data_IF_709496206951
#
_entry.id   IF_709496206951
#
_cell.length_a   1.000
_cell.length_b   1.000
_cell.length_c   1.000
_cell.angle_alpha   90.00
_cell.angle_beta   90.00
_cell.angle_gamma   90.00
#
_symmetry.space_group_name_H-M   'P 1'
#
loop_
_entity.id
_entity.type
_entity.pdbx_description
1 polymer ?
#
# COMPACT_ATOMS: atom_id res chain seq x y z
N UNK A 1 -2.35 -0.33 12.91
CA UNK A 1 -3.37 0.74 12.36
C UNK A 1 -3.62 1.32 13.76
N UNK A 2 -3.74 3.11 13.39
CA UNK A 2 -4.29 3.21 14.26
C UNK A 2 -5.12 4.18 13.74
N UNK A 3 -6.53 4.82 14.44
CA UNK A 3 -7.87 5.50 14.41
C UNK A 3 -7.57 6.30 15.15
N UNK A 4 -8.41 7.17 14.88
CA UNK A 4 -8.38 8.62 15.79
C UNK A 4 -10.04 8.76 15.73
N UNK A 5 -11.13 9.25 16.56
CA UNK A 5 -12.03 9.83 16.66
C UNK A 5 -12.31 10.68 17.26
N UNK A 6 -13.07 11.97 16.50
CA UNK A 6 -13.63 13.44 17.39
C UNK A 6 -15.09 13.06 17.85
N UNK A 7 -15.52 13.19 18.92
CA UNK A 7 -16.40 12.96 19.65
C UNK A 7 -17.19 11.78 19.47
N UNK A 8 -16.87 10.76 19.31
CA UNK A 8 -16.98 9.19 19.33
C UNK A 8 -17.50 8.91 17.31
N UNK A 9 -16.96 10.12 16.26
CA UNK A 9 -17.33 9.71 15.21
C UNK A 9 -15.77 9.47 14.47
N UNK A 10 -15.65 8.70 13.71
CA UNK A 10 -14.40 8.94 12.76
C UNK A 10 -13.90 9.76 12.04
N UNK A 11 -12.23 10.15 12.62
CA UNK A 11 -12.01 11.38 12.06
C UNK A 11 -10.73 11.21 10.98
N UNK A 12 -9.85 9.73 11.21
CA UNK A 12 -9.05 9.33 10.57
C UNK A 12 -8.33 8.32 10.78
N UNK A 13 -7.61 7.99 10.08
CA UNK A 13 -6.86 6.40 10.14
C UNK A 13 -5.22 6.72 9.47
N UNK A 14 -4.16 6.34 9.82
CA UNK A 14 -3.10 6.00 9.28
C UNK A 14 -1.96 4.27 9.85
N UNK A 15 -1.48 3.81 8.63
CA UNK A 15 -1.36 2.51 8.96
C UNK A 15 0.44 2.76 8.61
N UNK A 16 1.18 2.11 9.68
CA UNK A 16 2.63 1.85 9.06
C UNK A 16 3.25 0.60 9.11
N UNK A 17 3.25 -0.22 8.01
CA UNK A 17 3.97 -1.64 7.71
C UNK A 17 5.14 -1.68 8.22
N UNK A 18 5.23 -2.88 8.97
CA UNK A 18 6.94 -3.02 9.40
C UNK A 18 7.13 -4.11 8.85
N UNK A 19 8.55 -3.94 8.09
CA UNK A 19 9.48 -4.96 7.45
C UNK A 19 10.41 -5.03 8.14
N UNK A 20 11.44 -6.35 7.93
CA UNK A 20 12.70 -6.33 8.44
C UNK A 20 14.04 -5.09 8.12
N UNK A 21 13.46 -4.88 6.64
CA UNK A 21 14.33 -3.25 6.67
C UNK A 21 13.76 -1.99 6.36
N UNK A 22 12.93 -1.96 6.38
CA UNK A 22 11.46 -0.48 5.70
C UNK A 22 10.87 -0.54 6.86
N UNK A 23 9.75 0.29 6.78
CA UNK A 23 8.60 0.33 7.48
C UNK A 23 7.78 1.60 5.89
N UNK A 24 6.69 1.35 5.74
CA UNK A 24 6.07 1.79 5.08
C UNK A 24 4.51 2.33 5.51
N UNK A 25 4.52 3.89 4.85
CA UNK A 25 3.38 4.50 5.22
C UNK A 25 1.88 4.42 4.49
N UNK A 26 0.96 3.83 4.93
CA UNK A 26 -0.26 3.61 3.88
C UNK A 26 -1.72 4.00 4.76
N UNK A 27 -2.41 4.36 3.85
CA UNK A 27 -3.90 4.68 4.60
C UNK A 27 -4.07 6.26 5.22
N UNK A 28 -3.01 7.23 5.17
CA UNK A 28 -2.77 8.26 5.92
C UNK A 28 -4.51 9.15 5.37
N UNK A 29 -5.41 9.17 6.21
CA UNK A 29 -6.17 9.83 6.06
C UNK A 29 -6.65 11.08 7.03
N UNK A 30 -7.11 11.90 6.81
CA UNK A 30 -8.00 12.60 7.97
C UNK A 30 -9.92 13.26 7.02
N UNK A 31 -10.52 13.06 7.42
CA UNK A 31 -11.61 13.45 6.70
C UNK A 31 -11.74 15.26 6.47
N UNK A 32 -12.41 15.30 5.66
CA UNK A 32 -12.25 17.24 4.76
C UNK A 32 -12.73 17.94 6.13
N UNK A 33 -13.76 17.46 6.99
CA UNK A 33 -14.71 18.36 8.09
C UNK A 33 -13.19 18.63 9.45
N UNK A 34 -12.68 17.80 9.55
CA UNK A 34 -11.30 17.13 10.48
C UNK A 34 -10.58 18.06 10.52
N UNK A 35 -10.22 18.56 9.21
CA UNK A 35 -8.44 19.10 8.56
C UNK A 35 -8.29 20.64 9.05
N UNK A 36 -7.15 20.55 9.09
CA UNK A 36 -6.49 21.78 9.51
C UNK A 36 -6.73 21.75 11.17
N UNK A 37 -6.82 21.01 11.92
CA UNK A 37 -6.81 20.96 13.40
C UNK A 37 -5.86 20.20 14.06
N UNK A 38 -4.63 20.16 13.22
CA UNK A 38 -3.33 18.84 13.35
C UNK A 38 -3.59 17.27 14.17
N UNK A 39 -4.81 16.70 13.56
CA UNK A 39 -5.31 15.75 13.85
C UNK A 39 -4.14 14.96 12.86
N UNK A 40 -3.79 15.07 11.55
CA UNK A 40 -3.56 13.91 11.02
C UNK A 40 -1.92 14.12 11.21
N UNK A 41 -1.45 15.11 11.60
CA UNK A 41 0.19 15.08 12.67
C UNK A 41 0.17 14.23 13.80
N UNK A 42 -1.29 14.14 14.37
CA UNK A 42 -1.05 13.26 15.93
C UNK A 42 -0.69 12.02 15.18
N UNK A 43 -2.10 11.49 14.32
CA UNK A 43 -2.33 9.84 13.77
C UNK A 43 -0.78 10.00 12.81
N UNK A 44 0.16 10.83 12.13
CA UNK A 44 1.50 10.39 11.91
C UNK A 44 2.44 9.97 13.09
N UNK A 45 2.06 10.75 14.07
CA UNK A 45 3.67 10.30 14.89
C UNK A 45 3.23 9.54 15.85
N UNK A 46 2.10 8.96 15.94
CA UNK A 46 1.64 7.44 16.60
C UNK A 46 2.04 6.35 16.30
N UNK A 47 2.27 6.35 14.97
CA UNK A 47 2.65 5.47 13.80
C UNK A 47 3.94 5.45 13.33
N UNK A 48 4.30 6.98 12.82
CA UNK A 48 5.86 6.52 12.71
C UNK A 48 6.31 7.36 14.14
N UNK A 49 6.68 6.36 15.26
CA UNK A 49 7.15 6.85 15.92
C UNK A 49 8.67 6.73 15.67
N UNK A 50 9.40 7.49 16.92
CA UNK A 50 10.83 7.40 16.82
C UNK A 50 12.00 6.62 16.36
N UNK A 51 11.45 5.16 17.00
CA UNK A 51 11.61 3.53 16.69
C UNK A 51 11.79 3.76 15.23
N UNK A 52 10.52 3.51 14.54
CA UNK A 52 10.54 3.91 13.06
C UNK A 52 11.45 4.60 12.28
N UNK A 53 11.60 5.96 12.83
CA UNK A 53 12.57 7.10 12.22
C UNK A 53 13.65 6.27 12.21
N UNK A 54 13.92 5.58 13.23
CA UNK A 54 15.42 4.94 12.88
C UNK A 54 16.15 4.23 11.92
N UNK A 55 15.14 3.67 10.85
CA UNK A 55 15.11 2.81 9.76
C UNK A 55 14.66 3.53 8.26
N UNK A 56 14.68 3.23 7.50
CA UNK A 56 14.24 3.66 6.28
C UNK A 56 12.45 3.69 5.81
N UNK A 57 11.57 5.14 6.12
CA UNK A 57 9.99 4.92 5.79
C UNK A 57 9.55 5.54 4.31
N UNK A 58 9.18 4.40 4.49
CA UNK A 58 8.62 4.97 2.68
C UNK A 58 7.12 4.79 2.49
N UNK A 59 6.66 5.66 1.78
CA UNK A 59 5.12 6.17 1.67
C UNK A 59 4.64 6.04 0.15
N UNK A 60 3.71 6.09 -0.36
CA UNK A 60 3.08 6.41 -1.84
C UNK A 60 2.37 7.96 -1.39
N UNK A 61 2.77 8.73 -1.89
CA UNK A 61 2.82 10.86 -1.66
C UNK A 61 1.55 11.08 -3.20
N UNK A 62 0.49 11.25 -2.46
CA UNK A 62 -0.69 11.61 -3.66
C UNK A 62 0.11 12.94 -3.94
N UNK A 63 -0.31 13.32 -5.58
CA UNK A 63 0.86 14.71 -5.60
C UNK A 63 0.02 15.96 -4.54
N UNK A 64 -1.13 16.40 -4.16
CA UNK A 64 -1.64 17.41 -3.75
C UNK A 64 -1.25 17.21 -1.91
N UNK A 65 -0.36 16.13 -1.67
CA UNK A 65 -0.06 15.69 -0.44
C UNK A 65 1.49 15.58 -0.10
N UNK A 66 2.34 15.91 -1.60
CA UNK A 66 3.52 15.23 -1.35
C UNK A 66 4.35 16.69 -0.99
N UNK A 67 4.25 18.10 -1.04
CA UNK A 67 4.70 19.18 0.16
C UNK A 67 4.43 18.91 1.36
N UNK A 68 3.28 18.23 2.32
CA UNK A 68 2.96 17.79 3.46
C UNK A 68 4.47 17.07 3.81
N UNK A 69 4.85 16.02 2.75
CA UNK A 69 4.97 14.80 3.39
C UNK A 69 6.98 15.46 3.25
N UNK A 70 7.26 16.37 2.63
CA UNK A 70 8.65 16.17 2.30
C UNK A 70 9.10 17.56 2.70
N UNK A 71 8.16 18.96 3.38
CA UNK A 71 8.60 20.22 3.89
C UNK A 71 8.29 19.62 5.51
N UNK A 72 7.50 18.96 5.67
CA UNK A 72 7.04 18.99 7.71
C UNK A 72 6.94 17.54 7.85
N UNK A 73 7.05 16.60 7.13
CA UNK A 73 7.49 15.27 7.35
C UNK A 73 8.58 14.31 7.30
N UNK A 74 9.31 15.40 7.08
CA UNK A 74 11.14 14.53 6.42
C UNK A 74 11.19 13.71 4.90
N UNK A 75 10.32 13.23 4.17
CA UNK A 75 10.25 12.64 3.41
C UNK A 75 10.98 13.27 1.89
N UNK A 76 12.05 13.36 2.52
CA UNK A 76 12.88 13.94 1.10
C UNK A 76 13.80 13.22 -0.21
N UNK A 77 13.39 12.17 0.27
CA UNK A 77 13.96 11.03 -1.34
C UNK A 77 12.60 10.68 -2.34
N UNK A 78 12.90 10.91 -3.32
CA UNK A 78 11.72 10.76 -4.34
C UNK A 78 12.31 9.41 -5.34
N UNK A 79 11.76 7.98 -5.71
CA UNK A 79 11.86 7.54 -6.43
C UNK A 79 11.69 8.06 -8.04
N UNK A 80 11.62 7.41 -9.51
CA UNK A 80 12.28 7.90 -10.47
C UNK A 80 10.58 7.50 -10.93
N UNK A 81 10.05 6.80 -10.13
CA UNK A 81 9.13 5.98 -11.21
C UNK A 81 7.54 7.11 -10.64
N UNK A 82 6.47 6.58 -10.66
CA UNK A 82 5.18 7.03 -10.32
C UNK A 82 4.20 5.83 -10.48
N UNK A 83 3.12 6.27 -9.64
CA UNK A 83 1.69 4.88 -9.90
C UNK A 83 1.02 5.56 -10.99
N UNK A 84 0.13 5.07 -11.62
CA UNK A 84 -0.95 5.94 -12.35
C UNK A 84 -1.78 5.06 -11.84
N UNK A 85 -3.65 5.76 -12.24
CA UNK A 85 -4.53 5.15 -11.83
C UNK A 85 -5.38 5.14 -13.53
N UNK A 86 -5.18 3.76 -13.84
CA UNK A 86 -5.50 3.36 -15.27
C UNK A 86 -7.00 2.84 -15.44
N UNK A 87 -8.19 4.03 -16.02
CA UNK A 87 -9.42 3.07 -16.19
C UNK A 87 -9.30 2.33 -17.50
N UNK A 88 -9.56 1.09 -17.55
CA UNK A 88 -9.14 0.59 -18.53
C UNK A 88 -10.75 0.09 -19.31
N UNK A 89 -11.31 0.58 -20.36
CA UNK A 89 -12.75 0.26 -21.12
C UNK A 89 -12.39 0.20 -22.41
N UNK A 90 -13.52 -0.64 -22.90
CA UNK A 90 -13.79 -1.48 -23.77
C UNK A 90 -12.42 -2.53 -24.32
N UNK A 91 -12.41 -3.43 -23.47
CA UNK A 91 -11.22 -4.42 -23.50
C UNK A 91 -12.15 -5.23 -24.93
N UNK A 92 -10.42 -5.30 -25.91
CA UNK A 92 -10.68 -6.13 -27.02
C UNK A 92 -9.83 -7.31 -26.49
N UNK A 93 -10.41 -8.54 -26.01
CA UNK A 93 -9.67 -9.86 -25.75
C UNK A 93 -9.68 -10.32 -26.87
N UNK A 94 -9.66 -10.03 -28.01
CA UNK A 94 -8.98 -10.89 -29.57
C UNK A 94 -7.89 -10.46 -29.59
N UNK A 95 -7.39 -9.56 -28.88
CA UNK A 95 -5.45 -9.28 -28.78
C UNK A 95 -5.11 -10.12 -27.78
N UNK A 96 -5.53 -10.83 -27.25
CA UNK A 96 -5.16 -11.86 -26.36
C UNK A 96 -5.02 -13.38 -27.45
N UNK A 97 -5.21 -13.65 -28.59
CA UNK A 97 -5.21 -14.25 -29.24
C UNK A 97 -3.73 -14.85 -29.40
N UNK A 98 -3.52 -15.83 -29.68
CA UNK A 98 -1.76 -16.37 -29.49
C UNK A 98 -0.80 -16.12 -28.49
N UNK A 99 -1.01 -15.75 -27.13
CA UNK A 99 -0.66 -15.31 -26.12
C UNK A 99 -0.89 -16.72 -24.80
N UNK A 100 -1.89 -17.38 -25.31
CA UNK A 100 -2.72 -18.59 -24.79
C UNK A 100 -2.06 -19.74 -24.67
N UNK A 101 -0.85 -20.36 -25.42
CA UNK A 101 -0.10 -21.32 -25.60
C UNK A 101 0.50 -21.87 -24.56
N UNK A 102 1.07 -20.58 -23.99
CA UNK A 102 2.45 -20.97 -22.73
C UNK A 102 2.00 -20.14 -21.21
N UNK A 103 0.86 -20.42 -21.24
CA UNK A 103 0.67 -19.51 -20.32
C UNK A 103 -0.25 -20.32 -19.04
N UNK A 104 -0.16 -20.36 -17.82
CA UNK A 104 -1.53 -21.31 -17.04
C UNK A 104 -1.73 -20.06 -15.80
N UNK A 105 -3.35 -19.98 -16.05
CA UNK A 105 -3.82 -19.06 -14.84
C UNK A 105 -3.91 -20.21 -14.25
N UNK A 106 -3.76 -19.60 -12.58
CA UNK A 106 -4.56 -20.11 -11.88
C UNK A 106 -5.17 -19.76 -10.13
N UNK A 107 -5.71 -19.82 -10.07
CA UNK A 107 -6.01 -19.43 -8.81
C UNK A 107 -4.74 -19.17 -7.45
N UNK A 108 -5.10 -18.26 -6.53
CA UNK A 108 -4.20 -17.84 -5.73
C UNK A 108 -3.95 -19.08 -4.52
N UNK A 109 -5.00 -20.28 -4.50
CA UNK A 109 -5.20 -21.03 -3.61
C UNK A 109 -4.54 -22.65 -4.04
N UNK A 110 -4.08 -22.85 -5.58
CA UNK A 110 -3.63 -23.45 -6.46
C UNK A 110 -2.15 -23.31 -6.47
N UNK A 111 -1.68 -22.32 -5.67
CA UNK A 111 -0.13 -21.79 -5.26
C UNK A 111 0.16 -21.82 -4.07
N UNK A 112 1.32 -22.18 -3.09
CA UNK A 112 1.75 -22.34 -1.89
C UNK A 112 2.42 -20.85 -1.95
N UNK A 113 2.40 -20.45 -0.59
CA UNK A 113 2.24 -19.74 0.12
C UNK A 113 3.87 -19.08 -0.30
N UNK A 114 4.73 -19.96 0.09
CA UNK A 114 6.86 -19.82 -0.20
C UNK A 114 6.71 -19.01 -1.39
N UNK A 115 5.83 -19.82 -2.61
CA UNK A 115 6.10 -19.54 -4.09
C UNK A 115 6.00 -18.42 -4.14
N UNK A 116 4.59 -17.74 -3.88
CA UNK A 116 4.56 -16.24 -4.03
C UNK A 116 5.48 -15.43 -3.14
N UNK A 117 5.77 -15.77 -2.09
CA UNK A 117 6.61 -14.93 -1.50
C UNK A 117 7.83 -14.68 -1.58
N UNK A 118 8.38 -16.09 -2.46
CA UNK A 118 10.19 -15.94 -2.97
C UNK A 118 10.02 -15.10 -4.24
N UNK A 119 8.82 -15.02 -5.09
CA UNK A 119 8.74 -14.36 -6.25
C UNK A 119 8.36 -12.80 -6.16
N UNK A 120 7.40 -12.31 -4.69
CA UNK A 120 7.40 -11.12 -4.20
C UNK A 120 8.63 -10.30 -4.44
N UNK A 121 9.45 -11.62 -2.99
CA UNK A 121 10.77 -11.08 -2.45
C UNK A 121 11.93 -10.63 -4.04
N UNK A 122 11.91 -11.16 -5.12
CA UNK A 122 12.28 -10.92 -5.86
C UNK A 122 12.09 -8.79 -6.34
N UNK A 123 11.17 -8.78 -6.61
CA UNK A 123 10.81 -7.20 -6.56
C UNK A 123 10.58 -6.52 -5.85
N UNK A 124 9.90 -6.65 -4.46
CA UNK A 124 9.95 -5.94 -3.55
C UNK A 124 11.49 -5.36 -2.85
N UNK A 125 12.38 -6.24 -3.39
CA UNK A 125 13.44 -6.22 -2.53
C UNK A 125 14.10 -6.02 -0.97
N UNK A 126 12.88 -7.34 -0.61
CA UNK A 126 12.83 -7.14 1.00
C UNK A 126 11.91 -8.32 0.97
N UNK A 127 12.23 -9.18 2.37
CA UNK A 127 10.87 -10.58 2.67
C UNK A 127 9.78 -9.42 3.60
N UNK A 128 8.84 -10.06 2.46
CA UNK A 128 7.32 -9.54 2.94
C UNK A 128 6.36 -10.12 3.32
N UNK A 129 6.76 -11.43 3.82
CA UNK A 129 5.59 -12.38 3.95
C UNK A 129 4.84 -12.11 4.56
N UNK A 130 4.48 -11.97 6.06
CA UNK A 130 3.57 -11.54 6.89
C UNK A 130 2.23 -10.24 5.93
N UNK A 131 2.94 -9.99 5.16
CA UNK A 131 1.60 -9.08 4.25
C UNK A 131 1.40 -9.89 3.37
N UNK A 132 2.32 -10.49 2.27
CA UNK A 132 1.96 -11.29 1.41
C UNK A 132 0.60 -12.55 1.53
N UNK A 133 1.11 -12.89 2.77
CA UNK A 133 0.04 -13.62 3.36
C UNK A 133 -1.74 -13.37 3.96
N UNK A 134 -1.06 -12.00 4.99
CA UNK A 134 -2.62 -11.60 5.08
C UNK A 134 -3.34 -10.60 4.16
N UNK A 135 -2.80 -10.27 2.89
CA UNK A 135 -3.23 -9.22 2.10
C UNK A 135 -3.28 -9.86 0.67
N UNK A 136 -2.86 -10.98 0.31
CA UNK A 136 -2.93 -11.62 -0.95
C UNK A 136 -3.30 -13.36 -0.42
N UNK A 137 -3.05 -14.13 -0.07
CA UNK A 137 -3.14 -15.38 0.18
C UNK A 137 -3.70 -16.06 0.88
N UNK A 138 -4.37 -14.98 2.34
CA UNK A 138 -5.23 -15.57 3.06
C UNK A 138 -6.43 -14.70 2.77
N UNK A 139 -6.59 -14.16 1.76
CA UNK A 139 -7.57 -13.60 0.95
C UNK A 139 -8.51 -13.99 -0.03
N UNK A 140 -8.92 -15.18 0.36
CA UNK A 140 -10.34 -15.99 -0.91
C UNK A 140 -11.41 -14.92 -1.38
N UNK A 141 -11.48 -13.79 -0.08
CA UNK A 141 -12.32 -13.08 -0.80
C UNK A 141 -11.84 -11.55 -1.61
N UNK A 142 -10.73 -11.72 -1.82
CA UNK A 142 -10.15 -10.78 -3.03
C UNK A 142 -10.59 -11.31 -4.03
N UNK A 143 -12.00 -11.23 -4.66
CA UNK A 143 -11.77 -11.73 -5.90
C UNK A 143 -11.63 -11.10 -6.65
N UNK A 144 -10.97 -10.53 -7.96
CA UNK A 144 -11.09 -10.13 -9.25
C UNK A 144 -11.81 -10.23 -9.64
N UNK A 145 -13.05 -9.31 -9.46
CA UNK A 145 -14.31 -9.15 -10.33
C UNK A 145 -14.52 -8.11 -11.65
N UNK A 146 -12.90 -8.14 -12.12
CA UNK A 146 -13.28 -8.02 -13.91
C UNK A 146 -13.95 -9.32 -14.43
N UNK A 147 -14.89 -9.10 -14.45
CA UNK A 147 -16.39 -10.21 -15.22
C UNK A 147 -15.69 -9.29 -16.76
#
# INVERSE_FOLDING_TARGET
>A
MRCIFAAGVYAGSCICFLFPDYAFVAAYYVRPEFRGRGIGSQLFNLVVNNKVKEGNVGLYAEPSMAPVYEEKLGFNKKVSWTAQKVQVTNIDFSKLSGLAHNFLIKDISEISLQQLVEYDSKFAGANRESFVRSWVYERPDAASKVK
#
